data_IF_906498788777
#
_entry.id   IF_906498788777
#
_cell.length_a   1.000
_cell.length_b   1.000
_cell.length_c   1.000
_cell.angle_alpha   90.00
_cell.angle_beta   90.00
_cell.angle_gamma   90.00
#
_symmetry.space_group_name_H-M   'P 1'
#
loop_
_entity.id
_entity.type
_entity.pdbx_description
1 polymer ?
#
# COMPACT_ATOMS: atom_id res chain seq x y z
N UNK A 1 102.76 -18.15 6.61
CA UNK A 1 101.71 -18.54 7.15
C UNK A 1 100.52 -17.29 7.50
N UNK A 2 100.73 -16.09 7.52
CA UNK A 2 100.00 -14.86 7.90
C UNK A 2 99.70 -14.34 6.56
N UNK A 3 100.34 -14.32 5.15
CA UNK A 3 99.21 -14.11 3.95
C UNK A 3 98.40 -15.45 3.83
N UNK A 4 97.96 -16.73 4.00
CA UNK A 4 97.31 -17.38 3.98
C UNK A 4 95.95 -16.82 5.02
N UNK A 5 96.06 -16.46 6.13
CA UNK A 5 95.34 -15.73 7.00
C UNK A 5 94.76 -14.24 6.64
N UNK A 6 95.10 -13.44 6.31
CA UNK A 6 94.70 -12.56 4.97
C UNK A 6 93.75 -12.73 4.28
N UNK A 7 94.37 -13.44 3.22
CA UNK A 7 93.34 -14.21 1.60
C UNK A 7 91.96 -15.01 2.74
N UNK A 8 92.49 -15.57 3.54
CA UNK A 8 91.17 -16.16 3.97
C UNK A 8 90.13 -14.81 4.78
N UNK A 9 90.87 -14.41 5.52
CA UNK A 9 89.86 -12.83 6.25
C UNK A 9 89.80 -11.90 4.84
N UNK A 10 89.79 -12.04 4.04
CA UNK A 10 89.72 -11.57 2.72
C UNK A 10 88.38 -12.09 2.38
N UNK A 11 88.37 -13.63 1.99
CA UNK A 11 86.96 -14.23 1.27
C UNK A 11 86.15 -14.40 2.74
N UNK A 12 86.23 -14.35 3.14
CA UNK A 12 85.00 -14.30 4.62
C UNK A 12 84.67 -12.94 4.65
N UNK A 13 85.06 -11.97 4.55
CA UNK A 13 84.66 -10.54 4.24
C UNK A 13 83.82 -10.14 2.87
N UNK A 14 84.42 -10.98 1.53
CA UNK A 14 84.05 -10.47 0.50
C UNK A 14 82.67 -11.58 0.33
N UNK A 15 82.15 -12.69 1.05
CA UNK A 15 81.19 -13.55 1.67
C UNK A 15 80.30 -13.38 2.21
N UNK A 16 80.56 -12.11 2.96
CA UNK A 16 79.52 -11.71 4.42
C UNK A 16 79.32 -10.30 3.41
N UNK A 17 79.61 -9.27 2.73
CA UNK A 17 79.45 -8.41 1.98
C UNK A 17 78.46 -8.87 0.76
N UNK A 18 78.63 -10.08 -0.41
CA UNK A 18 77.61 -10.57 -0.52
C UNK A 18 76.14 -11.30 0.07
N UNK A 19 76.60 -11.74 1.11
CA UNK A 19 75.06 -11.95 1.06
C UNK A 19 74.26 -10.73 1.98
N UNK A 20 74.93 -9.80 2.37
CA UNK A 20 74.27 -9.06 2.76
C UNK A 20 73.80 -7.70 1.51
N UNK A 21 74.57 -7.77 0.56
CA UNK A 21 74.01 -7.29 -0.85
C UNK A 21 73.11 -8.19 -1.19
N UNK A 22 73.04 -9.59 -1.41
CA UNK A 22 72.05 -10.26 -1.58
C UNK A 22 70.88 -10.43 -0.84
N UNK A 23 70.65 -9.94 0.25
CA UNK A 23 69.84 -10.12 1.41
C UNK A 23 69.28 -8.41 1.26
N UNK A 24 69.60 -7.72 0.66
CA UNK A 24 68.67 -6.41 0.75
C UNK A 24 67.59 -6.51 -0.21
N UNK A 25 67.23 -7.42 -0.89
CA UNK A 25 66.17 -7.71 -1.84
C UNK A 25 64.70 -7.61 -0.90
N UNK A 26 64.62 -8.63 -0.09
CA UNK A 26 64.05 -8.87 0.87
C UNK A 26 62.99 -7.89 1.34
N UNK A 27 63.41 -6.62 1.87
CA UNK A 27 62.31 -5.36 2.42
C UNK A 27 61.96 -4.49 1.47
N UNK A 28 62.34 -4.50 0.18
CA UNK A 28 61.91 -3.85 -0.83
C UNK A 28 61.05 -4.64 -1.31
N UNK A 29 60.95 -6.02 -1.58
CA UNK A 29 59.88 -7.13 -1.75
C UNK A 29 58.61 -7.12 -1.38
N UNK A 30 58.76 -6.88 0.58
CA UNK A 30 57.70 -6.70 1.41
C UNK A 30 57.39 -5.23 1.24
N UNK A 31 57.60 -4.28 1.18
CA UNK A 31 56.81 -2.81 0.91
C UNK A 31 56.35 -2.64 -0.52
N UNK A 32 57.04 -3.37 -1.28
CA UNK A 32 56.03 -3.83 -2.82
C UNK A 32 54.66 -4.25 -2.39
N UNK A 33 54.62 -5.47 -1.55
CA UNK A 33 53.76 -6.34 -1.52
C UNK A 33 52.45 -5.67 -0.41
N UNK A 34 53.02 -4.62 0.89
CA UNK A 34 52.30 -3.77 1.38
C UNK A 34 51.49 -3.15 0.59
N UNK A 35 52.04 -2.03 -0.35
CA UNK A 35 51.56 -1.33 -1.06
C UNK A 35 50.73 -1.72 -2.00
N UNK A 36 50.71 -3.18 -2.26
CA UNK A 36 49.79 -3.67 -3.01
C UNK A 36 48.67 -4.31 -2.48
N UNK A 37 48.78 -4.56 -1.08
CA UNK A 37 47.50 -4.83 -0.08
C UNK A 37 46.43 -3.24 0.01
N UNK A 38 47.64 -2.54 0.19
CA UNK A 38 46.98 -1.13 0.33
C UNK A 38 45.96 -0.69 -0.42
N UNK A 39 46.37 -0.73 -1.62
CA UNK A 39 45.45 -0.28 -2.82
C UNK A 39 44.53 -1.14 -3.09
N UNK A 40 44.74 -2.47 -2.95
CA UNK A 40 43.59 -3.85 -2.45
C UNK A 40 42.65 -3.36 -1.39
N UNK A 41 42.93 -3.15 -0.65
CA UNK A 41 42.15 -2.85 0.26
C UNK A 41 41.46 -1.52 0.10
N UNK A 42 41.73 -0.63 -0.22
CA UNK A 42 41.43 0.80 -0.75
C UNK A 42 40.24 0.82 -2.02
N UNK A 43 40.39 -0.15 -2.72
CA UNK A 43 39.41 -0.74 -3.96
C UNK A 43 38.55 -1.00 -3.37
N UNK A 44 38.63 -2.30 -2.55
CA UNK A 44 37.66 -3.03 -1.60
C UNK A 44 37.06 -1.87 -0.18
N UNK A 45 37.66 -1.07 0.47
CA UNK A 45 36.15 0.17 0.97
C UNK A 45 35.75 1.05 -0.22
N UNK A 46 35.96 1.22 -1.40
CA UNK A 46 35.18 2.24 -2.22
C UNK A 46 34.61 1.22 -2.86
N UNK A 47 34.67 0.33 -3.01
CA UNK A 47 33.56 -0.85 -3.56
C UNK A 47 32.64 -1.03 -2.16
N UNK A 48 32.71 -1.23 -1.19
CA UNK A 48 31.82 -1.49 0.00
C UNK A 48 31.03 -0.14 0.11
N UNK A 49 32.12 0.91 0.06
CA UNK A 49 31.18 2.72 0.10
C UNK A 49 30.04 2.87 -1.27
N UNK A 50 30.67 2.19 -2.49
CA UNK A 50 29.14 1.71 -3.38
C UNK A 50 28.28 1.20 -3.30
N UNK A 51 28.15 0.36 -2.72
CA UNK A 51 26.97 -1.17 -2.40
C UNK A 51 26.39 -0.54 -1.16
N UNK A 52 27.21 0.13 0.07
CA UNK A 52 26.17 0.82 1.03
C UNK A 52 25.30 1.98 0.64
N UNK A 53 26.20 2.97 -0.50
CA UNK A 53 25.04 3.76 -1.40
C UNK A 53 24.31 3.20 -2.28
N UNK A 54 23.96 2.27 -2.89
CA UNK A 54 22.86 1.56 -3.70
C UNK A 54 22.46 0.52 -2.93
N UNK A 55 22.47 -0.13 -1.68
CA UNK A 55 21.99 -0.40 -0.99
C UNK A 55 20.82 1.06 -0.10
N UNK A 56 20.99 1.82 0.42
CA UNK A 56 20.53 2.71 1.27
C UNK A 56 19.61 3.62 -0.04
N UNK A 57 19.86 3.75 -1.21
CA UNK A 57 18.96 4.09 -2.33
C UNK A 57 17.33 3.63 -2.35
N UNK A 58 17.87 2.04 -2.64
CA UNK A 58 16.73 1.20 -2.73
C UNK A 58 15.96 0.74 -1.41
N UNK A 59 16.96 1.26 -0.11
CA UNK A 59 15.87 1.23 0.98
C UNK A 59 15.44 2.54 0.82
N UNK A 60 14.97 3.54 0.41
CA UNK A 60 14.83 4.68 0.43
C UNK A 60 13.65 4.65 -0.75
N UNK A 61 13.73 4.48 -1.64
CA UNK A 61 12.84 3.57 -2.37
C UNK A 61 11.75 2.60 -1.93
N UNK A 62 12.02 1.78 -1.17
CA UNK A 62 11.12 0.98 -0.54
C UNK A 62 10.45 1.45 0.70
N UNK A 63 10.85 1.93 1.24
CA UNK A 63 10.15 3.28 2.07
C UNK A 63 8.84 4.30 1.38
N UNK A 64 9.54 4.68 0.54
CA UNK A 64 9.05 5.82 -0.49
C UNK A 64 7.50 5.07 -1.27
N UNK A 65 7.30 3.58 -1.85
CA UNK A 65 6.79 3.13 -2.18
C UNK A 65 5.61 2.89 -1.28
N UNK A 66 6.09 1.99 0.30
CA UNK A 66 5.17 1.90 1.10
C UNK A 66 4.44 2.94 1.60
N UNK A 67 4.96 3.93 1.68
CA UNK A 67 4.17 5.74 2.52
C UNK A 67 3.09 5.23 1.05
N UNK A 68 3.43 5.30 -0.25
CA UNK A 68 2.68 5.88 -1.38
C UNK A 68 1.65 4.85 -1.31
N UNK A 69 1.78 3.28 -0.65
CA UNK A 69 0.37 2.59 -0.63
C UNK A 69 -0.35 2.54 0.34
N UNK A 70 0.45 3.04 1.60
CA UNK A 70 -0.44 3.45 3.01
C UNK A 70 -1.39 4.62 2.56
N UNK A 71 -0.89 5.39 2.22
CA UNK A 71 -1.75 6.93 1.54
C UNK A 71 -3.16 6.35 0.27
N UNK A 72 -2.76 5.85 -0.23
CA UNK A 72 -3.43 5.07 -1.30
C UNK A 72 -4.47 3.94 -0.79
N UNK A 73 -4.55 3.02 -0.03
CA UNK A 73 -4.87 2.89 1.13
C UNK A 73 -6.15 3.43 2.15
N UNK A 74 -5.33 4.38 2.73
CA UNK A 74 -5.75 4.76 3.86
C UNK A 74 -7.22 5.86 2.58
N UNK A 75 -7.18 6.73 1.56
CA UNK A 75 -8.08 7.12 0.79
C UNK A 75 -9.20 6.13 0.12
N UNK A 76 -8.47 5.30 -0.04
CA UNK A 76 -9.40 4.09 -0.16
C UNK A 76 -10.66 3.68 0.68
N UNK A 77 -10.18 3.58 1.90
CA UNK A 77 -10.95 3.47 3.17
C UNK A 77 -12.17 4.56 3.60
N UNK A 78 -11.34 5.82 3.16
CA UNK A 78 -12.57 7.21 3.11
C UNK A 78 -13.47 6.78 2.02
N UNK A 79 -12.78 6.26 0.94
CA UNK A 79 -13.72 6.33 -0.49
C UNK A 79 -14.94 5.51 0.26
N UNK A 80 -14.77 4.61 0.47
CA UNK A 80 -15.75 2.96 0.84
C UNK A 80 -16.51 3.27 1.95
N UNK A 81 -16.08 4.45 2.78
CA UNK A 81 -16.94 4.77 3.73
C UNK A 81 -17.53 5.90 3.28
N UNK A 82 -17.27 6.78 2.56
CA UNK A 82 -18.23 7.55 1.93
C UNK A 82 -18.93 7.22 1.13
N UNK A 83 -18.96 5.74 0.33
CA UNK A 83 -19.99 5.21 -0.59
C UNK A 83 -21.03 4.19 0.60
N UNK A 84 -20.43 3.51 1.67
CA UNK A 84 -21.31 3.05 2.15
C UNK A 84 -22.39 4.01 3.28
N UNK A 85 -21.53 5.28 3.40
CA UNK A 85 -22.63 6.40 4.17
C UNK A 85 -23.73 6.92 2.78
N UNK A 86 -23.15 6.86 1.83
CA UNK A 86 -24.11 7.54 0.77
C UNK A 86 -25.40 6.48 0.67
N UNK A 87 -25.34 5.09 0.40
CA UNK A 87 -25.85 3.79 0.25
C UNK A 87 -26.33 3.87 1.66
N UNK A 88 -26.40 3.99 2.53
CA UNK A 88 -26.88 3.74 4.22
C UNK A 88 -27.59 5.26 4.06
N UNK A 89 -27.75 6.08 3.29
CA UNK A 89 -28.42 7.43 3.16
C UNK A 89 -29.85 7.30 1.95
N UNK A 90 -29.17 6.64 1.14
CA UNK A 90 -30.40 5.76 0.01
C UNK A 90 -31.22 4.65 0.40
N UNK A 91 -30.38 3.82 1.85
CA UNK A 91 -31.43 2.89 2.25
C UNK A 91 -32.51 3.57 2.98
N UNK A 92 -32.25 4.58 3.34
CA UNK A 92 -32.93 5.41 4.82
C UNK A 92 -34.43 6.50 3.74
N UNK A 93 -34.04 6.58 2.33
CA UNK A 93 -34.90 7.14 1.56
C UNK A 93 -36.20 6.51 1.73
N UNK A 94 -37.34 7.35 2.13
CA UNK A 94 -38.45 6.54 2.25
C UNK A 94 -39.32 6.54 0.89
N UNK A 95 -40.41 5.48 1.13
CA UNK A 95 -40.84 5.08 -0.54
C UNK A 95 -41.42 6.29 -0.60
N UNK A 96 -41.98 7.54 0.15
CA UNK A 96 -42.80 8.78 -0.41
C UNK A 96 -41.97 9.96 -0.96
N UNK A 97 -40.65 9.97 -0.28
CA UNK A 97 -39.65 11.37 -0.84
C UNK A 97 -39.42 10.38 -2.09
N UNK A 98 -39.27 9.11 -2.46
CA UNK A 98 -39.19 8.50 -4.05
C UNK A 98 -40.05 8.85 -4.54
N UNK A 99 -41.55 8.95 -4.63
CA UNK A 99 -42.59 9.31 -5.27
C UNK A 99 -42.58 11.03 -5.62
N UNK A 100 -42.01 11.70 -4.86
CA UNK A 100 -41.95 13.06 -5.05
C UNK A 100 -40.82 13.44 -5.68
N UNK A 101 -39.58 12.94 -5.35
CA UNK A 101 -38.72 12.59 -6.47
C UNK A 101 -38.51 12.54 -7.56
N UNK A 102 -39.56 11.51 -7.89
CA UNK A 102 -39.94 11.51 -9.31
C UNK A 102 -41.20 11.98 -9.85
N UNK A 103 -41.76 13.29 -9.47
CA UNK A 103 -42.84 13.56 -9.83
C UNK A 103 -44.11 13.28 -9.61
N UNK A 104 -44.12 12.03 -8.94
CA UNK A 104 -45.58 10.97 -9.10
C UNK A 104 -46.50 11.63 -8.30
N UNK A 105 -46.48 12.14 -7.12
CA UNK A 105 -46.83 12.96 -6.04
C UNK A 105 -46.10 13.97 -6.30
N UNK A 106 -46.99 15.17 -5.87
CA UNK A 106 -46.62 16.38 -5.15
C UNK A 106 -46.65 16.52 -3.83
N UNK A 107 -45.99 17.73 -3.10
CA UNK A 107 -45.62 17.92 -1.51
C UNK A 107 -47.05 18.33 -1.24
N UNK A 108 -47.71 19.13 -2.01
CA UNK A 108 -49.17 19.20 -1.37
C UNK A 108 -49.53 17.68 -1.47
N UNK A 109 -49.98 16.93 -2.34
CA UNK A 109 -50.72 15.96 -2.28
C UNK A 109 -50.28 14.94 -1.16
N UNK A 110 -49.21 14.76 -0.78
CA UNK A 110 -48.36 14.45 0.39
C UNK A 110 -48.59 15.18 1.80
N UNK A 111 -49.04 16.20 2.00
CA UNK A 111 -49.44 16.83 3.32
C UNK A 111 -50.75 16.87 2.68
N UNK A 112 -51.85 16.67 2.22
CA UNK A 112 -53.18 16.36 1.99
C UNK A 112 -53.17 14.76 2.40
N UNK A 113 -52.90 14.10 2.35
CA UNK A 113 -53.04 12.47 2.78
C UNK A 113 -52.41 12.59 4.13
N UNK A 114 -51.12 13.60 4.97
CA UNK A 114 -51.01 13.28 5.79
C UNK A 114 -52.09 13.55 6.94
N UNK A 115 -52.49 14.93 6.34
CA UNK A 115 -53.59 15.71 7.34
C UNK A 115 -54.78 14.69 7.22
N UNK A 116 -54.93 13.79 6.31
CA UNK A 116 -56.14 13.07 6.59
C UNK A 116 -55.60 11.76 7.32
N UNK A 117 -54.92 11.92 7.36
CA UNK A 117 -54.03 10.22 8.42
C UNK A 117 -54.67 10.72 9.73
N UNK A 118 -53.66 11.98 10.15
CA UNK A 118 -53.72 12.34 11.57
C UNK A 118 -55.61 12.93 11.69
N UNK A 119 -56.49 13.24 11.04
CA UNK A 119 -57.67 13.34 11.20
C UNK A 119 -58.75 12.49 11.63
N UNK A 120 -58.41 11.46 10.66
CA UNK A 120 -59.14 9.85 11.06
C UNK A 120 -58.55 8.47 11.93
N UNK A 121 -57.13 9.09 12.13
CA UNK A 121 -56.44 7.98 13.03
C UNK A 121 -56.38 6.89 11.99
N UNK A 122 -56.54 7.32 10.61
CA UNK A 122 -56.19 5.92 9.27
C UNK A 122 -54.48 5.15 10.15
N UNK A 123 -54.66 3.71 9.82
CA UNK A 123 -53.36 3.21 10.92
C UNK A 123 -52.61 2.98 9.37
N UNK A 124 -52.84 3.21 8.17
CA UNK A 124 -52.16 2.87 6.82
C UNK A 124 -50.89 3.87 6.94
N UNK A 125 -49.95 3.36 5.98
CA UNK A 125 -48.89 3.95 5.93
C UNK A 125 -48.89 4.59 4.81
N UNK A 126 -48.39 6.23 4.77
CA UNK A 126 -48.44 7.54 3.70
C UNK A 126 -48.74 6.98 2.05
N UNK A 127 -48.03 6.33 1.93
CA UNK A 127 -48.19 5.75 0.49
C UNK A 127 -49.08 5.11 0.08
N UNK A 128 -49.64 4.66 0.95
CA UNK A 128 -51.23 3.57 1.01
C UNK A 128 -52.66 4.59 0.84
N UNK A 129 -52.22 6.00 1.93
CA UNK A 129 -53.45 6.83 2.32
C UNK A 129 -52.87 7.53 0.79
N UNK A 130 -52.10 7.90 0.23
CA UNK A 130 -51.74 8.35 -1.17
C UNK A 130 -52.16 7.67 -2.27
N UNK A 131 -52.58 6.73 -2.42
CA UNK A 131 -53.42 5.42 -3.21
C UNK A 131 -55.02 5.79 -2.89
N UNK A 132 -55.18 5.78 -1.59
CA UNK A 132 -56.67 5.70 -1.02
C UNK A 132 -57.54 6.77 -1.60
N UNK A 133 -56.59 8.05 -1.63
CA UNK A 133 -57.06 9.04 -1.80
C UNK A 133 -57.11 9.94 -3.38
N UNK A 134 -56.59 8.64 -4.27
CA UNK A 134 -56.81 8.50 -5.95
C UNK A 134 -55.47 9.97 -6.32
N UNK A 135 -54.07 9.93 -5.55
CA UNK A 135 -53.29 10.55 -5.89
C UNK A 135 -52.70 10.10 -6.93
N UNK A 136 -52.08 9.03 -6.28
CA UNK A 136 -51.66 7.82 -7.28
C UNK A 136 -52.44 6.37 -7.31
N UNK A 137 -52.08 5.60 -8.45
CA UNK A 137 -53.02 4.46 -8.95
C UNK A 137 -52.00 3.38 -8.41
N UNK A 138 -52.81 2.48 -7.56
CA UNK A 138 -52.30 1.12 -7.23
C UNK A 138 -51.42 0.77 -7.82
N UNK A 139 -51.34 0.38 -9.06
CA UNK A 139 -50.20 -0.09 -10.38
C UNK A 139 -49.04 0.87 -9.86
N UNK A 140 -49.01 1.58 -9.92
CA UNK A 140 -47.89 2.74 -9.70
C UNK A 140 -46.85 3.01 -8.12
N UNK A 141 -47.73 2.85 -7.49
CA UNK A 141 -47.40 2.50 -6.43
C UNK A 141 -46.97 1.12 -5.97
N UNK A 142 -47.82 -0.21 -6.30
CA UNK A 142 -46.99 -1.05 -6.82
C UNK A 142 -45.73 -1.43 -7.64
N UNK A 143 -45.65 -1.07 -8.21
CA UNK A 143 -44.28 -1.25 -9.04
C UNK A 143 -43.24 -0.20 -8.32
N UNK A 144 -43.51 0.51 -7.85
CA UNK A 144 -42.27 1.84 -7.46
C UNK A 144 -41.96 0.72 -5.72
N UNK A 145 -43.31 0.41 -5.27
CA UNK A 145 -42.72 -0.50 -3.99
C UNK A 145 -41.61 -1.88 -4.42
N UNK A 146 -42.18 -2.93 -5.63
CA UNK A 146 -41.35 -4.12 -6.21
C UNK A 146 -39.95 -3.47 -6.74
N UNK A 147 -39.35 -2.17 -7.39
CA UNK A 147 -38.64 -1.42 -7.92
C UNK A 147 -37.58 -1.33 -6.38
N UNK A 148 -38.19 -0.62 -5.53
CA UNK A 148 -37.41 -0.49 -3.92
C UNK A 148 -37.08 -1.82 -3.61
N UNK A 149 -37.70 -2.57 -3.60
CA UNK A 149 -37.69 -4.37 -3.36
C UNK A 149 -36.45 -4.66 -3.82
N UNK A 150 -36.23 -4.73 -5.35
CA UNK A 150 -35.48 -5.07 -6.00
C UNK A 150 -33.77 -4.49 -5.35
N UNK A 151 -34.00 -2.96 -5.61
CA UNK A 151 -32.93 -2.26 -5.24
C UNK A 151 -32.21 -2.42 -3.75
N UNK A 152 -32.95 -2.55 -2.91
CA UNK A 152 -32.24 -2.98 -1.62
C UNK A 152 -31.51 -4.84 -1.53
N UNK A 153 -32.06 -5.03 -2.20
CA UNK A 153 -32.07 -7.34 -2.38
C UNK A 153 -30.90 -6.63 -3.34
N UNK A 154 -30.34 -6.29 -4.13
CA UNK A 154 -29.21 -5.85 -5.14
C UNK A 154 -27.65 -5.71 -4.44
N UNK A 155 -28.12 -4.60 -3.33
CA UNK A 155 -27.38 -3.82 -2.29
C UNK A 155 -27.01 -5.09 -1.10
N UNK A 156 -27.90 -5.71 -0.66
CA UNK A 156 -27.48 -6.92 0.45
C UNK A 156 -26.85 -8.06 -0.44
N UNK A 157 -26.91 -8.08 -1.77
CA UNK A 157 -26.22 -9.23 -2.47
C UNK A 157 -24.54 -9.29 -2.47
N UNK A 158 -24.40 -7.61 -2.88
CA UNK A 158 -22.80 -7.40 -2.76
C UNK A 158 -22.35 -6.76 -1.59
N UNK A 159 -22.77 -7.10 -0.56
CA UNK A 159 -22.16 -6.86 1.08
C UNK A 159 -21.77 -8.06 1.64
N UNK A 160 -21.96 -9.69 0.67
CA UNK A 160 -21.84 -10.91 1.25
C UNK A 160 -21.07 -11.59 0.00
N UNK A 161 -19.93 -10.91 -0.52
CA UNK A 161 -19.13 -12.20 -1.66
C UNK A 161 -19.45 -13.12 -0.85
N UNK A 162 -19.81 -14.82 -1.34
CA UNK A 162 -19.54 -15.83 -0.73
C UNK A 162 -17.86 -15.88 -0.99
N UNK A 163 -17.63 -16.04 0.70
CA UNK A 163 -15.61 -16.16 0.98
C UNK A 163 -15.71 -17.26 0.31
N UNK A 164 -14.65 -17.28 -0.64
CA UNK A 164 -13.75 -18.20 -1.05
C UNK A 164 -12.91 -18.68 -0.09
N UNK A 165 -13.37 -19.79 0.75
CA UNK A 165 -12.75 -20.96 1.86
C UNK A 165 -12.40 -21.96 0.75
N UNK A 166 -10.98 -21.38 0.58
CA UNK A 166 -10.16 -22.38 -0.25
C UNK A 166 -9.07 -22.70 0.73
N UNK A 167 -9.56 -23.59 1.86
CA UNK A 167 -8.44 -24.24 2.30
C UNK A 167 -8.64 -24.97 1.57
N UNK A 168 -6.73 -24.82 1.14
CA UNK A 168 -6.15 -26.17 0.74
C UNK A 168 -4.75 -26.60 1.01
N UNK A 169 -4.18 -27.02 2.81
CA UNK A 169 -3.82 -27.77 3.21
C UNK A 169 -2.40 -28.16 2.24
#
# INVERSE_FOLDING_TARGET
MEIVFILLACCVAAVLLYAKLRGGGAPRLAEAALERDIQLMELRLANLAETYGTLQASVAAMRGRLHAHAEREADRVVELRASAAQTATEQRESLTERLLRKGLVSEDQVAKAEAYRRNTGNPLPQEEVLALLGFITADVLRAERDEHRRQHRTTVAQEFPPGDGEGAA
#
